data_IF_902444666288
#
_entry.id   IF_902444666288
#
_cell.length_a   1.000
_cell.length_b   1.000
_cell.length_c   1.000
_cell.angle_alpha   90.00
_cell.angle_beta   90.00
_cell.angle_gamma   90.00
#
_symmetry.space_group_name_H-M   'P 1'
#
loop_
_entity.id
_entity.type
_entity.pdbx_description
1 polymer ?
#
# COMPACT_ATOMS: atom_id res chain seq x y z
N UNK A 1 -24.05 -20.17 4.25
CA UNK A 1 -24.96 -19.62 4.80
C UNK A 1 -24.02 -18.37 5.38
N UNK A 2 -24.59 -17.15 5.67
CA UNK A 2 -23.79 -16.06 5.66
C UNK A 2 -22.90 -15.92 6.47
N UNK A 3 -21.34 -15.73 6.73
CA UNK A 3 -20.54 -15.59 7.97
C UNK A 3 -20.50 -14.18 8.62
N UNK A 4 -21.47 -14.27 9.77
CA UNK A 4 -21.49 -12.84 10.34
C UNK A 4 -20.10 -12.46 10.79
N UNK A 5 -19.16 -13.02 10.49
CA UNK A 5 -17.30 -12.90 11.36
C UNK A 5 -16.94 -12.26 10.09
N UNK A 6 -17.39 -12.96 8.85
CA UNK A 6 -16.68 -12.55 8.05
C UNK A 6 -16.90 -10.93 7.56
N UNK A 7 -18.68 -10.86 7.56
CA UNK A 7 -18.66 -9.63 7.24
C UNK A 7 -18.29 -8.42 8.22
N UNK A 8 -18.75 -9.21 9.18
CA UNK A 8 -18.09 -7.87 10.54
C UNK A 8 -16.42 -7.37 10.40
N UNK A 9 -15.49 -8.34 10.11
CA UNK A 9 -14.61 -7.78 9.66
C UNK A 9 -14.35 -7.01 8.42
N UNK A 10 -14.95 -7.63 7.18
CA UNK A 10 -15.00 -6.64 5.66
C UNK A 10 -15.60 -5.28 6.07
N UNK A 11 -16.74 -5.16 6.69
CA UNK A 11 -17.19 -3.90 7.17
C UNK A 11 -16.15 -2.88 8.03
N UNK A 12 -15.86 -3.19 9.16
CA UNK A 12 -14.98 -2.59 9.84
C UNK A 12 -13.25 -2.41 9.17
N UNK A 13 -12.99 -3.14 8.30
CA UNK A 13 -11.90 -3.25 7.48
C UNK A 13 -12.00 -2.15 6.25
N UNK A 14 -13.12 -1.76 5.64
CA UNK A 14 -13.55 -0.87 4.59
C UNK A 14 -13.34 0.67 5.52
N UNK A 15 -14.54 0.19 6.62
CA UNK A 15 -14.10 2.21 7.23
C UNK A 15 -13.48 2.75 7.87
N UNK A 16 -12.24 1.94 8.70
CA UNK A 16 -10.91 1.82 8.68
C UNK A 16 -9.95 2.18 7.83
N UNK A 17 -9.90 1.60 6.67
CA UNK A 17 -9.11 2.03 5.56
C UNK A 17 -9.85 3.33 4.96
N UNK A 18 -11.26 3.66 4.75
CA UNK A 18 -11.32 4.97 4.50
C UNK A 18 -11.40 6.27 5.81
N UNK A 19 -11.06 5.62 7.00
CA UNK A 19 -10.94 6.47 8.00
C UNK A 19 -9.51 7.01 7.81
N UNK A 20 -8.80 6.26 8.25
CA UNK A 20 -6.87 6.23 6.98
C UNK A 20 -6.80 7.53 5.84
N UNK A 21 -7.36 7.03 4.77
CA UNK A 21 -7.25 7.60 3.80
C UNK A 21 -8.24 9.31 3.66
N UNK A 22 -9.02 9.59 4.45
CA UNK A 22 -9.52 10.72 4.68
C UNK A 22 -8.85 11.61 5.66
N UNK A 23 -7.99 11.04 6.72
CA UNK A 23 -7.05 10.97 7.44
C UNK A 23 -6.00 12.14 6.79
N UNK A 24 -5.35 11.09 5.86
CA UNK A 24 -4.69 12.13 4.63
C UNK A 24 -5.03 13.89 4.75
N UNK A 25 -5.71 14.36 4.53
CA UNK A 25 -6.68 15.37 4.78
C UNK A 25 -5.75 16.48 5.42
N UNK A 26 -5.79 15.92 6.77
CA UNK A 26 -5.33 16.71 7.98
C UNK A 26 -4.07 16.58 8.34
N UNK A 27 -3.42 16.00 7.82
CA UNK A 27 -1.92 16.23 7.83
C UNK A 27 -1.46 17.42 7.08
N UNK A 28 -0.47 18.45 8.14
CA UNK A 28 0.71 19.09 7.05
C UNK A 28 0.92 19.76 5.98
N UNK A 29 1.40 18.11 5.42
CA UNK A 29 1.59 17.79 3.88
C UNK A 29 0.89 17.63 3.09
N UNK A 30 -0.19 17.75 3.25
CA UNK A 30 -0.90 17.36 2.33
C UNK A 30 -1.12 18.28 1.03
N UNK A 31 -1.69 19.71 1.59
CA UNK A 31 -1.74 20.36 0.28
C UNK A 31 -0.33 20.28 -0.50
N UNK A 32 1.09 20.37 0.08
CA UNK A 32 1.74 20.22 -1.02
C UNK A 32 1.49 18.42 -1.75
N UNK A 33 1.52 17.66 -1.27
CA UNK A 33 1.78 16.34 -1.68
C UNK A 33 0.14 16.60 -3.11
N UNK A 34 -0.98 16.95 -2.80
CA UNK A 34 -1.71 16.85 -3.62
C UNK A 34 -1.86 17.84 -4.69
N UNK A 35 -0.54 19.22 -4.53
CA UNK A 35 -0.03 19.98 -5.84
C UNK A 35 0.41 19.11 -6.59
N UNK A 36 1.32 18.09 -6.70
CA UNK A 36 2.30 17.32 -7.29
C UNK A 36 1.39 16.30 -8.08
N UNK A 37 1.58 16.26 -9.36
CA UNK A 37 1.39 14.88 -10.31
C UNK A 37 1.29 13.76 -9.63
N UNK A 38 -0.09 13.32 -9.84
CA UNK A 38 -0.64 12.22 -8.87
C UNK A 38 -0.98 12.07 -7.57
N UNK A 39 -0.66 12.85 -6.89
CA UNK A 39 -0.91 13.48 -5.29
C UNK A 39 -0.78 12.27 -4.10
N UNK A 40 -2.09 12.13 -3.87
CA UNK A 40 -1.34 10.62 -2.90
C UNK A 40 -0.63 9.33 -3.46
N UNK A 41 -1.53 9.02 -4.96
CA UNK A 41 -1.54 8.25 -5.59
C UNK A 41 -0.03 8.02 -6.30
N UNK A 42 0.81 8.68 -5.78
CA UNK A 42 1.98 8.31 -6.33
C UNK A 42 3.06 7.41 -5.58
N UNK A 43 2.41 7.45 -3.93
CA UNK A 43 3.15 6.47 -3.28
C UNK A 43 2.52 4.91 -3.30
N UNK A 44 3.39 4.26 -2.92
CA UNK A 44 3.19 2.74 -3.93
C UNK A 44 2.12 2.10 -2.44
N UNK A 45 2.24 2.62 -1.30
CA UNK A 45 1.24 2.07 0.40
C UNK A 45 0.04 3.06 -0.25
N UNK A 46 -0.30 4.40 -0.85
CA UNK A 46 -1.90 4.70 -1.46
C UNK A 46 -2.23 3.52 -2.14
N UNK A 47 -1.91 3.42 -3.32
CA UNK A 47 -2.37 2.43 -3.79
C UNK A 47 -2.41 1.15 -3.41
N UNK A 48 -1.72 0.16 -2.23
CA UNK A 48 -1.69 -0.76 -1.68
C UNK A 48 -3.16 -1.01 -1.25
N UNK A 49 -3.08 0.39 -0.46
CA UNK A 49 -3.93 0.15 0.45
C UNK A 49 -5.88 0.65 -0.15
N UNK A 50 -5.38 0.95 -1.53
CA UNK A 50 -6.58 1.15 -2.46
C UNK A 50 -7.00 -0.11 -2.70
N UNK A 51 -6.09 -0.94 -3.33
CA UNK A 51 -6.38 -2.64 -3.80
C UNK A 51 -7.10 -3.41 -2.89
N UNK A 52 -6.38 -3.29 -0.84
CA UNK A 52 -7.03 -3.98 0.12
C UNK A 52 -8.17 -3.42 0.05
N UNK A 53 -8.39 -1.72 -0.08
CA UNK A 53 -9.90 -1.40 0.10
C UNK A 53 -11.18 -2.35 -0.84
N UNK A 54 -10.36 -1.79 -1.89
CA UNK A 54 -11.36 -2.84 -3.29
C UNK A 54 -11.34 -4.21 -2.88
N UNK A 55 -10.60 -4.90 -2.41
CA UNK A 55 -10.45 -6.35 -1.96
C UNK A 55 -11.73 -6.37 -0.61
N UNK A 56 -11.69 -5.51 0.57
CA UNK A 56 -12.01 -5.64 1.63
C UNK A 56 -14.22 -5.14 0.59
N UNK A 57 -14.39 -4.54 0.08
CA UNK A 57 -15.45 -4.07 -0.69
C UNK A 57 -16.28 -5.16 -1.65
N UNK A 58 -15.39 -5.95 -1.99
CA UNK A 58 -15.43 -7.01 -3.07
C UNK A 58 -15.99 -8.40 -1.72
N UNK A 59 -15.03 -8.54 -0.55
CA UNK A 59 -15.44 -9.25 0.43
C UNK A 59 -16.70 -9.17 1.02
N UNK A 60 -16.85 -8.00 1.18
CA UNK A 60 -18.46 -7.29 1.99
C UNK A 60 -19.22 -7.56 0.54
N UNK A 61 -19.22 -7.59 -0.54
CA UNK A 61 -20.52 -7.71 -1.44
C UNK A 61 -20.39 -8.99 -1.51
N UNK A 62 -19.30 -9.74 -1.12
CA UNK A 62 -19.67 -11.47 -1.28
C UNK A 62 -20.18 -11.88 -0.62
N UNK A 63 -20.47 -11.68 0.98
CA UNK A 63 -21.09 -11.70 2.12
C UNK A 63 -22.64 -11.58 2.12
N UNK A 64 -22.42 -10.01 1.50
CA UNK A 64 -24.20 -9.63 1.07
C UNK A 64 -25.02 -10.72 -0.20
N UNK A 65 -24.05 -10.73 -1.10
CA UNK A 65 -24.51 -11.53 -2.11
C UNK A 65 -23.96 -13.06 -2.48
N UNK A 66 -23.52 -13.97 -1.94
CA UNK A 66 -23.03 -15.12 -1.85
C UNK A 66 -23.24 -15.89 -3.17
N UNK A 67 -24.30 -16.22 -3.45
CA UNK A 67 -24.54 -16.53 -5.18
C UNK A 67 -24.16 -15.92 -6.25
N UNK A 68 -23.10 -14.74 -5.78
CA UNK A 68 -22.83 -14.07 -7.52
C UNK A 68 -21.35 -14.47 -7.76
N UNK A 69 -21.19 -15.58 -8.10
CA UNK A 69 -19.70 -16.43 -8.55
C UNK A 69 -18.63 -15.16 -9.47
N UNK A 70 -19.27 -14.19 -10.04
CA UNK A 70 -18.48 -12.94 -10.84
C UNK A 70 -17.89 -12.23 -9.67
N UNK A 71 -18.19 -11.98 -8.78
CA UNK A 71 -18.02 -11.10 -7.51
C UNK A 71 -16.55 -11.80 -7.03
N UNK A 72 -17.36 -13.30 -6.77
CA UNK A 72 -16.09 -14.14 -5.71
C UNK A 72 -15.04 -14.17 -6.96
N UNK A 73 -14.71 -14.26 -8.19
CA UNK A 73 -13.71 -14.16 -8.80
C UNK A 73 -13.23 -12.74 -9.12
N UNK A 74 -13.89 -11.61 -8.84
CA UNK A 74 -13.08 -10.73 -9.21
C UNK A 74 -12.54 -10.29 -7.41
N UNK A 75 -13.27 -10.98 -6.26
CA UNK A 75 -12.53 -10.71 -5.16
C UNK A 75 -11.21 -11.53 -5.33
N UNK A 76 -11.30 -12.54 -5.69
CA UNK A 76 -9.92 -13.34 -5.69
C UNK A 76 -9.01 -12.99 -6.15
N UNK A 77 -9.64 -12.22 -7.77
CA UNK A 77 -8.19 -11.41 -8.57
C UNK A 77 -7.55 -10.52 -7.89
N UNK A 78 -8.66 -9.73 -7.09
CA UNK A 78 -8.16 -8.36 -6.68
C UNK A 78 -7.50 -9.14 -5.10
N UNK A 79 -7.58 -9.95 -3.94
CA UNK A 79 -6.68 -10.29 -3.14
C UNK A 79 -5.62 -10.52 -3.68
N UNK A 80 -5.40 -11.39 -5.14
CA UNK A 80 -4.10 -11.82 -5.13
C UNK A 80 -2.83 -10.46 -5.62
N UNK A 81 -3.42 -9.61 -5.74
CA UNK A 81 -2.89 -7.99 -6.08
C UNK A 81 -2.19 -7.98 -4.56
N UNK A 82 -3.73 -7.52 -3.85
CA UNK A 82 -3.87 -6.77 -2.94
C UNK A 82 -2.71 -7.03 -1.24
N UNK A 83 -2.92 -8.50 -1.57
CA UNK A 83 -1.77 -9.41 -0.37
C UNK A 83 -0.58 -8.81 -0.64
N UNK A 84 0.18 -9.05 -1.40
CA UNK A 84 1.57 -8.93 -1.96
C UNK A 84 1.87 -7.21 -1.52
N UNK A 85 1.08 -6.69 -2.64
CA UNK A 85 1.54 -5.39 -2.47
C UNK A 85 0.96 -4.23 -1.07
N UNK A 86 0.56 -4.70 -0.22
CA UNK A 86 0.04 -4.44 0.80
C UNK A 86 1.23 -4.88 2.18
N UNK A 87 1.10 -5.78 2.09
CA UNK A 87 2.39 -6.91 2.74
C UNK A 87 3.39 -6.27 2.80
N UNK A 88 4.52 -6.21 1.56
CA UNK A 88 5.76 -5.99 1.27
C UNK A 88 5.72 -4.20 1.43
N UNK A 89 4.19 -3.29 1.45
CA UNK A 89 4.81 -2.42 1.11
C UNK A 89 4.77 -1.66 3.33
N UNK A 90 4.20 -2.04 3.51
CA UNK A 90 4.03 -2.02 5.32
C UNK A 90 5.36 -2.58 6.09
N UNK A 91 5.55 -3.52 5.51
CA UNK A 91 7.01 -3.98 5.89
C UNK A 91 8.06 -3.17 5.88
N UNK A 92 8.01 -2.57 4.42
CA UNK A 92 9.63 -1.98 4.08
C UNK A 92 9.37 -0.56 5.09
N UNK A 93 8.32 0.27 4.92
CA UNK A 93 7.85 1.22 6.09
C UNK A 93 8.33 1.03 7.43
N UNK A 94 7.69 -0.14 8.27
CA UNK A 94 8.32 -0.50 9.20
C UNK A 94 9.65 -0.93 9.35
N UNK A 95 10.58 -1.28 8.73
CA UNK A 95 12.04 -1.44 8.82
C UNK A 95 12.64 -0.38 8.83
N UNK A 96 11.94 1.02 7.44
CA UNK A 96 13.19 2.06 7.19
C UNK A 96 12.65 2.63 8.33
N UNK A 97 11.80 3.06 9.64
CA UNK A 97 11.30 3.77 10.77
C UNK A 97 12.12 3.49 11.46
N UNK A 98 12.60 1.63 11.94
CA UNK A 98 13.24 1.43 13.23
C UNK A 98 14.59 1.20 12.80
N UNK A 99 15.18 1.00 11.36
CA UNK A 99 16.78 1.41 11.25
C UNK A 99 17.07 2.76 10.59
N UNK A 100 16.50 3.67 10.59
CA UNK A 100 16.87 4.83 9.90
C UNK A 100 16.00 6.24 10.63
N UNK A 101 16.31 6.61 12.21
CA UNK A 101 15.49 7.69 12.68
C UNK A 101 15.44 8.86 11.80
N UNK A 102 15.90 8.86 10.74
CA UNK A 102 16.20 10.01 9.65
C UNK A 102 15.43 10.15 8.52
N UNK A 103 14.28 9.32 8.29
CA UNK A 103 13.21 9.26 7.02
C UNK A 103 12.50 9.40 7.23
N UNK A 104 11.21 9.79 8.30
CA UNK A 104 10.23 10.40 8.35
C UNK A 104 10.69 12.30 7.00
N UNK A 105 9.73 11.94 6.02
CA UNK A 105 9.85 12.78 5.39
C UNK A 105 10.98 14.13 5.68
N UNK A 106 12.09 14.18 4.75
CA UNK A 106 12.90 15.54 4.98
C UNK A 106 12.40 16.89 4.75
N UNK A 107 11.10 17.23 5.45
CA UNK A 107 10.37 18.50 5.49
C UNK A 107 11.37 20.17 5.73
N UNK A 108 12.90 19.25 5.95
CA UNK A 108 13.86 20.40 5.76
C UNK A 108 14.19 21.25 3.88
N UNK A 109 13.26 20.40 2.89
CA UNK A 109 13.71 21.04 1.88
C UNK A 109 12.38 21.04 1.38
N UNK A 110 11.37 21.70 1.96
CA UNK A 110 10.01 22.80 1.41
C UNK A 110 10.64 23.62 1.56
N UNK A 111 10.36 24.53 -0.29
CA UNK A 111 11.13 26.15 -0.18
C UNK A 111 9.45 26.59 0.28
N UNK A 112 10.01 27.43 1.19
CA UNK A 112 9.23 28.21 1.84
C UNK A 112 8.88 28.29 3.31
N UNK A 113 9.97 27.86 4.11
CA UNK A 113 9.93 27.70 5.98
C UNK A 113 11.19 28.13 6.07
N UNK A 114 11.85 28.90 4.89
CA UNK A 114 13.25 29.68 5.54
C UNK A 114 13.17 30.99 5.72
N UNK A 115 12.42 31.15 7.07
CA UNK A 115 12.62 31.79 8.32
C UNK A 115 13.58 31.20 9.30
N UNK A 116 14.84 32.21 9.62
CA UNK A 116 15.49 31.20 11.02
C UNK A 116 15.07 31.93 12.04
N UNK A 117 14.46 31.68 12.61
CA UNK A 117 13.68 32.03 13.51
C UNK A 117 14.57 31.44 14.95
N UNK A 118 15.14 31.57 15.40
CA UNK A 118 16.29 31.26 16.49
C UNK A 118 15.97 30.36 17.67
N UNK A 119 14.90 29.57 17.69
CA UNK A 119 14.44 29.22 18.99
C UNK A 119 14.99 27.21 18.74
N UNK A 120 15.58 27.03 19.61
CA UNK A 120 16.13 25.71 19.04
C UNK A 120 15.16 24.71 19.41
N UNK A 121 13.77 24.99 18.89
CA UNK A 121 12.67 23.66 18.97
C UNK A 121 13.16 23.58 17.99
N UNK A 122 13.81 22.40 17.10
CA UNK A 122 13.82 21.68 15.83
C UNK A 122 12.52 21.62 15.37
N UNK A 123 12.41 21.39 13.57
CA UNK A 123 11.20 21.48 13.24
C UNK A 123 10.71 20.08 13.57
N UNK A 124 9.36 19.76 14.43
CA UNK A 124 9.26 18.62 14.61
C UNK A 124 8.95 18.18 13.21
N UNK A 125 9.62 16.63 13.30
CA UNK A 125 9.35 15.71 12.74
C UNK A 125 7.76 15.42 12.33
N UNK A 126 7.20 16.03 11.21
CA UNK A 126 5.81 15.54 11.39
C UNK A 126 5.11 14.04 11.32
N UNK A 127 5.24 13.87 12.19
CA UNK A 127 5.14 12.39 12.66
C UNK A 127 3.35 12.02 12.36
N UNK A 128 3.26 11.28 11.42
CA UNK A 128 1.78 10.84 11.34
C UNK A 128 0.76 10.57 12.37
N UNK A 129 -0.09 10.83 12.80
CA UNK A 129 -0.45 10.36 13.74
C UNK A 129 -0.98 8.90 13.87
N UNK A 130 -0.79 8.40 15.44
CA UNK A 130 -0.98 6.41 15.12
C UNK A 130 -1.73 6.51 14.51
N UNK A 131 -3.08 6.59 14.89
CA UNK A 131 -4.29 6.28 14.08
C UNK A 131 -4.18 6.23 12.71
N UNK A 132 -4.24 7.09 12.32
CA UNK A 132 -3.69 7.30 10.44
C UNK A 132 -2.93 6.56 10.41
N UNK A 133 -2.00 6.32 10.81
CA UNK A 133 -0.67 5.42 10.00
C UNK A 133 -0.92 4.05 10.41
N UNK A 134 -1.47 3.76 11.73
CA UNK A 134 -2.54 2.09 11.55
C UNK A 134 -2.99 2.02 10.89
N UNK A 135 -4.68 2.72 10.28
CA UNK A 135 -5.05 2.65 9.63
C UNK A 135 -4.98 2.43 7.76
N UNK A 136 -3.63 3.20 7.17
CA UNK A 136 -3.02 3.26 6.32
C UNK A 136 -1.79 1.87 5.98
N UNK A 137 -1.36 1.41 7.02
CA UNK A 137 -0.24 0.85 6.84
C UNK A 137 -0.45 -0.79 7.78
N UNK A 138 -1.15 -0.78 9.19
CA UNK A 138 -1.23 -2.03 9.42
C UNK A 138 -2.61 -2.69 9.31
N UNK A 139 -3.32 -2.02 9.44
CA UNK A 139 -4.78 -2.64 9.37
C UNK A 139 -5.27 -2.70 8.02
N UNK A 140 -4.56 -3.06 6.72
CA UNK A 140 -5.11 -3.45 5.78
C UNK A 140 -4.04 -4.77 5.61
N UNK A 141 -2.51 -4.68 6.44
CA UNK A 141 -2.38 -6.08 6.41
C UNK A 141 -2.84 -6.70 6.37
N UNK A 142 -3.32 -6.40 8.14
CA UNK A 142 -3.80 -7.63 9.21
C UNK A 142 -5.39 -8.14 8.49
N UNK A 143 -6.45 -7.37 8.26
CA UNK A 143 -7.23 -7.36 7.95
C UNK A 143 -7.21 -8.78 6.31
N UNK A 144 -6.42 -8.28 5.27
CA UNK A 144 -6.05 -9.24 4.29
C UNK A 144 -5.46 -10.28 4.83
N UNK A 145 -4.45 -10.39 5.68
CA UNK A 145 -4.46 -11.80 5.91
C UNK A 145 -5.22 -12.67 6.72
N UNK A 146 -6.21 -11.92 7.55
CA UNK A 146 -7.11 -12.53 8.48
C UNK A 146 -8.37 -13.50 7.37
N UNK A 147 -8.83 -12.20 6.63
CA UNK A 147 -9.83 -12.69 5.62
C UNK A 147 -9.00 -13.84 4.73
N UNK A 148 -7.58 -13.77 4.42
CA UNK A 148 -6.94 -14.76 3.17
C UNK A 148 -7.00 -16.34 4.35
N UNK A 149 -6.94 -16.14 5.19
CA UNK A 149 -6.64 -17.43 6.51
C UNK A 149 -7.73 -18.09 6.59
N UNK A 150 -8.50 -17.50 6.97
CA UNK A 150 -10.11 -17.76 7.95
C UNK A 150 -11.38 -18.19 7.35
N UNK A 151 -11.28 -16.99 5.79
CA UNK A 151 -12.78 -17.28 4.91
C UNK A 151 -12.18 -17.62 3.80
N UNK A 152 -11.05 -17.19 3.35
CA UNK A 152 -10.81 -17.50 1.84
C UNK A 152 -9.95 -19.23 1.68
N UNK A 153 -10.74 -19.55 0.43
CA UNK A 153 -8.89 -20.59 0.31
C UNK A 153 -8.15 -20.62 -0.27
N UNK A 154 -6.77 -21.44 -0.20
CA UNK A 154 -6.05 -21.10 -0.77
C UNK A 154 -5.97 -21.66 -2.36
N UNK A 155 -5.09 -20.71 -2.77
CA UNK A 155 -4.58 -20.72 -4.25
C UNK A 155 -4.59 -21.89 -5.16
N UNK A 156 -4.48 -22.69 -5.76
CA UNK A 156 -4.37 -23.73 -6.60
C UNK A 156 -2.71 -23.37 -7.02
N UNK A 157 -2.19 -24.72 -7.14
CA UNK A 157 -0.80 -24.60 -7.59
C UNK A 157 -0.84 -23.91 -8.66
N UNK A 158 -1.65 -23.49 -10.31
CA UNK A 158 -1.48 -23.14 -11.32
C UNK A 158 -1.87 -21.98 -11.12
N UNK A 159 -2.83 -21.19 -10.36
CA UNK A 159 -2.81 -20.34 -9.94
C UNK A 159 -1.84 -19.52 -9.49
N UNK A 160 -1.17 -20.17 -8.42
CA UNK A 160 -0.18 -19.45 -7.89
C UNK A 160 1.35 -19.56 -8.48
N UNK A 161 1.68 -20.41 -9.39
CA UNK A 161 2.64 -20.86 -10.74
C UNK A 161 2.90 -19.73 -11.69
N UNK A 162 1.65 -19.46 -12.45
CA UNK A 162 1.10 -18.53 -12.88
C UNK A 162 0.31 -17.68 -13.08
N UNK A 163 -0.47 -16.97 -11.97
CA UNK A 163 -1.25 -16.05 -11.93
C UNK A 163 -0.79 -15.10 -11.52
N UNK A 164 0.43 -15.90 -9.72
CA UNK A 164 1.22 -14.55 -9.10
C UNK A 164 2.09 -14.05 -10.05
N UNK A 165 3.35 -14.65 -10.97
CA UNK A 165 4.36 -14.04 -11.61
C UNK A 165 3.47 -12.79 -12.48
N UNK A 166 2.47 -13.37 -13.28
CA UNK A 166 1.69 -12.22 -14.27
C UNK A 166 1.45 -11.20 -13.10
N UNK A 167 0.64 -11.57 -12.33
CA UNK A 167 -0.05 -10.11 -11.44
C UNK A 167 0.94 -8.87 -11.06
N UNK A 168 2.66 -9.57 -10.22
CA UNK A 168 3.45 -8.90 -9.70
C UNK A 168 4.06 -8.35 -11.19
N UNK A 169 4.16 -8.81 -12.28
CA UNK A 169 4.64 -8.67 -13.41
C UNK A 169 3.66 -7.13 -14.13
N UNK A 170 2.54 -7.55 -14.01
CA UNK A 170 1.50 -6.32 -14.55
C UNK A 170 1.54 -5.16 -13.58
N UNK A 171 1.62 -5.51 -12.33
CA UNK A 171 1.52 -4.48 -10.99
C UNK A 171 2.40 -3.29 -10.99
N UNK A 172 3.72 -4.51 -10.90
CA UNK A 172 5.25 -3.79 -10.79
C UNK A 172 5.76 -2.87 -11.99
N UNK A 173 5.02 -3.19 -13.53
CA UNK A 173 5.49 -2.66 -14.22
C UNK A 173 4.33 -1.55 -14.40
N UNK A 174 2.88 -1.85 -14.34
CA UNK A 174 1.78 -0.20 -13.84
C UNK A 174 2.92 0.84 -12.97
N UNK A 175 3.07 0.06 -11.63
CA UNK A 175 3.62 1.09 -10.65
C UNK A 175 4.88 1.98 -11.00
N UNK A 176 6.02 1.23 -11.45
CA UNK A 176 6.97 1.51 -12.37
C UNK A 176 6.85 2.80 -13.08
N UNK A 177 5.80 2.53 -14.03
CA UNK A 177 5.10 3.45 -14.78
C UNK A 177 5.04 4.22 -14.87
N UNK A 178 3.83 4.38 -13.63
CA UNK A 178 3.14 5.53 -13.21
C UNK A 178 4.06 5.94 -12.10
N UNK A 179 5.00 6.16 -11.59
CA UNK A 179 6.03 6.72 -10.77
C UNK A 179 6.98 7.38 -11.53
N UNK A 180 7.62 6.83 -12.04
CA UNK A 180 8.74 7.41 -13.05
C UNK A 180 7.81 8.80 -14.22
N UNK A 181 6.69 8.35 -14.54
CA UNK A 181 5.55 9.56 -15.19
C UNK A 181 5.14 10.50 -13.93
N UNK A 182 5.06 10.12 -13.14
CA UNK A 182 4.38 11.04 -12.07
C UNK A 182 5.78 12.02 -11.97
N UNK A 183 7.56 11.25 -11.77
CA UNK A 183 8.56 11.94 -11.60
C UNK A 183 9.12 12.97 -12.34
N UNK A 184 8.65 12.81 -13.93
CA UNK A 184 8.99 13.98 -15.06
C UNK A 184 7.96 14.66 -14.92
N UNK A 185 7.21 15.12 -13.84
CA UNK A 185 6.42 16.46 -13.73
C UNK A 185 6.76 17.06 -12.51
N UNK A 186 7.01 16.09 -11.49
CA UNK A 186 7.45 16.21 -10.09
C UNK A 186 8.94 16.82 -9.53
N UNK A 187 9.59 16.77 -11.18
CA UNK A 187 11.07 16.49 -10.64
C UNK A 187 11.84 15.93 -9.57
N UNK A 188 10.98 15.11 -8.67
CA UNK A 188 11.44 14.32 -8.12
C UNK A 188 10.21 12.90 -7.41
N UNK A 189 11.15 12.18 -6.65
CA UNK A 189 10.45 10.84 -6.44
C UNK A 189 9.39 11.47 -5.34
N UNK A 190 8.52 10.18 -4.85
CA UNK A 190 7.54 9.99 -3.78
C UNK A 190 8.71 9.74 -2.50
N UNK A 191 9.74 8.81 -2.95
CA UNK A 191 10.49 8.18 -2.06
C UNK A 191 12.22 8.88 -2.67
N UNK A 192 13.17 8.76 -1.23
CA UNK A 192 14.40 10.12 -1.79
C UNK A 192 15.58 8.97 -2.45
N UNK A 193 15.08 7.36 -2.53
CA UNK A 193 15.87 6.96 -2.63
C UNK A 193 15.71 6.47 -4.41
N UNK A 194 14.96 6.67 -4.53
CA UNK A 194 14.44 6.85 -6.38
C UNK A 194 14.93 8.11 -7.23
N UNK A 195 14.91 9.19 -6.40
CA UNK A 195 15.55 10.59 -6.44
C UNK A 195 16.94 10.28 -6.89
N UNK A 196 17.78 9.86 -5.56
CA UNK A 196 19.32 9.68 -6.21
C UNK A 196 19.58 8.82 -6.88
N UNK A 197 19.08 7.88 -7.56
CA UNK A 197 19.59 6.80 -8.39
C UNK A 197 19.26 6.98 -9.03
N UNK A 198 20.14 6.61 -10.69
CA UNK A 198 19.78 6.84 -12.21
C UNK A 198 18.92 6.05 -13.10
N UNK A 199 18.32 6.03 -13.55
CA UNK A 199 17.04 4.86 -14.46
C UNK A 199 17.08 3.63 -14.11
N UNK A 200 18.65 2.77 -14.47
CA UNK A 200 19.43 1.56 -14.68
C UNK A 200 18.92 0.99 -13.18
N UNK A 201 19.40 1.55 -12.06
CA UNK A 201 19.38 1.69 -11.04
C UNK A 201 18.19 1.52 -10.08
N UNK A 202 17.44 2.37 -10.56
CA UNK A 202 15.37 2.01 -10.33
C UNK A 202 15.01 1.08 -11.33
N UNK A 203 15.10 0.61 -11.83
CA UNK A 203 14.85 -0.45 -12.82
C UNK A 203 14.87 -2.02 -12.03
N UNK A 204 16.22 -2.13 -11.62
CA UNK A 204 16.70 -2.48 -10.59
C UNK A 204 16.12 -3.18 -9.31
N UNK A 205 16.10 -1.72 -9.25
CA UNK A 205 14.96 -1.61 -7.16
C UNK A 205 13.55 -2.08 -7.85
N UNK A 206 12.70 -1.49 -8.89
CA UNK A 206 11.39 -1.89 -9.39
C UNK A 206 11.36 -3.77 -9.59
N UNK A 207 12.47 -4.04 -10.46
CA UNK A 207 12.37 -5.59 -10.46
C UNK A 207 12.74 -6.55 -9.04
N UNK A 208 13.31 -5.62 -8.07
CA UNK A 208 13.79 -6.53 -7.13
C UNK A 208 12.42 -6.38 -6.28
N UNK A 209 11.61 -5.09 -5.59
CA UNK A 209 10.43 -5.34 -4.92
C UNK A 209 9.40 -5.81 -5.59
N UNK A 210 9.43 -6.17 -7.09
CA UNK A 210 8.33 -7.33 -7.76
C UNK A 210 8.54 -8.22 -7.20
N UNK A 211 10.23 -8.95 -7.33
CA UNK A 211 10.46 -10.55 -7.09
C UNK A 211 9.90 -10.65 -4.99
N UNK A 212 10.30 -9.94 -4.61
CA UNK A 212 10.10 -9.87 -3.17
C UNK A 212 8.57 -10.09 -2.96
N UNK A 213 7.33 -9.06 -3.57
CA UNK A 213 6.22 -9.17 -3.54
C UNK A 213 5.92 -10.81 -4.01
N UNK A 214 6.36 -10.69 -5.48
CA UNK A 214 5.75 -12.41 -5.65
C UNK A 214 6.27 -13.69 -4.84
N UNK A 215 7.58 -13.17 -4.24
CA UNK A 215 8.12 -14.72 -3.23
C UNK A 215 6.92 -14.51 -2.00
N UNK A 216 6.57 -13.26 -1.48
CA UNK A 216 5.93 -12.67 -0.58
C UNK A 216 4.24 -13.88 -0.38
N UNK A 217 3.82 -13.43 -1.48
CA UNK A 217 2.56 -14.26 -2.29
C UNK A 217 2.93 -15.43 -2.03
N UNK A 218 3.96 -16.33 -2.71
CA UNK A 218 4.19 -17.55 -2.74
C UNK A 218 4.05 -18.20 -1.17
N UNK A 219 4.80 -17.72 -0.65
CA UNK A 219 5.04 -18.08 1.02
C UNK A 219 3.64 -18.19 2.13
N UNK A 220 3.01 -16.72 1.82
CA UNK A 220 1.42 -16.71 2.49
C UNK A 220 0.50 -17.76 1.81
N UNK A 221 0.73 -17.85 0.37
CA UNK A 221 0.22 -19.23 0.07
C UNK A 221 0.60 -20.52 0.19
N UNK A 222 1.86 -20.36 0.77
CA UNK A 222 2.14 -21.72 0.74
C UNK A 222 1.63 -22.34 2.41
N UNK A 223 2.17 -21.27 2.98
CA UNK A 223 1.44 -21.47 4.79
C UNK A 223 -0.01 -21.58 4.80
N UNK A 224 -0.79 -20.88 3.86
CA UNK A 224 -2.35 -21.25 4.13
C UNK A 224 -2.72 -22.63 4.37
N UNK A 225 -3.73 -22.85 5.38
CA UNK A 225 -3.87 -23.92 6.06
C UNK A 225 -5.15 -25.02 5.01
#
# INVERSE_FOLDING_TARGET
MPRPEAFFLHGVAVGVMTYGFIGLRTLPIDGWIRAQKGGHFQFLTIQGLAAAWVTMILSLGCDLLPSFATLRTAKRASLMIALPVTHFASLTLSFIDESIPAHICNIRSLPGLSEPSSSSTLPSLARIPFNIDFSLHLAPVITLLVDFIFFEKKYTKKQAQIGSPLVVLACGTWYSWWVEHCASYNHTFPYPFLTENPFNIRIGIYAFVSFLAWSCFRLMNALHP
#
